data_IF_381748123479
#
_entry.id   IF_381748123479
#
_cell.length_a   1.000
_cell.length_b   1.000
_cell.length_c   1.000
_cell.angle_alpha   90.00
_cell.angle_beta   90.00
_cell.angle_gamma   90.00
#
_symmetry.space_group_name_H-M   'P 1'
#
loop_
_entity.id
_entity.type
_entity.pdbx_description
1 polymer ?
#
# COMPACT_ATOMS: atom_id res chain seq x y z
N UNK A 1 -17.99 19.72 -16.64
CA UNK A 1 -17.08 19.06 -17.02
C UNK A 1 -16.14 19.48 -15.56
N UNK A 2 -16.16 18.57 -14.41
CA UNK A 2 -14.77 18.76 -13.27
C UNK A 2 -14.56 17.65 -13.24
N UNK A 3 -13.48 17.50 -13.75
CA UNK A 3 -12.33 16.33 -14.16
C UNK A 3 -11.21 16.37 -13.91
N UNK A 4 -10.73 17.84 -13.89
CA UNK A 4 -9.25 18.94 -13.11
C UNK A 4 -8.91 18.39 -11.34
N UNK A 5 -10.26 18.69 -11.01
CA UNK A 5 -10.09 18.48 -9.31
C UNK A 5 -9.81 16.93 -9.36
N UNK A 6 -10.68 15.91 -9.71
CA UNK A 6 -10.14 14.44 -9.79
C UNK A 6 -8.64 14.01 -9.95
N UNK A 7 -8.33 14.64 -11.39
CA UNK A 7 -6.65 14.49 -11.96
C UNK A 7 -6.02 14.59 -10.88
N UNK A 8 -6.43 15.80 -10.50
CA UNK A 8 -4.68 16.23 -9.56
C UNK A 8 -4.87 15.68 -7.95
N UNK A 9 -6.19 15.33 -7.59
CA UNK A 9 -5.85 14.78 -6.32
C UNK A 9 -5.25 13.79 -6.91
N UNK A 10 -5.76 12.42 -7.76
CA UNK A 10 -5.13 10.97 -8.19
C UNK A 10 -3.68 11.28 -7.97
N UNK A 11 -3.35 12.07 -8.93
CA UNK A 11 -1.86 12.48 -9.36
C UNK A 11 -1.19 12.81 -7.67
N UNK A 12 -1.63 13.64 -7.38
CA UNK A 12 -0.92 13.79 -5.85
C UNK A 12 -0.85 12.48 -4.92
N UNK A 13 -1.67 12.09 -5.20
CA UNK A 13 -1.88 10.48 -3.95
C UNK A 13 -0.65 9.99 -4.68
N UNK A 14 -0.69 9.51 -6.17
CA UNK A 14 0.55 8.87 -6.94
C UNK A 14 1.99 9.48 -6.01
N UNK A 15 2.06 10.66 -6.34
CA UNK A 15 3.45 11.24 -5.62
C UNK A 15 4.07 10.60 -4.08
N UNK A 16 2.80 10.90 -3.38
CA UNK A 16 2.85 11.03 -1.93
C UNK A 16 3.18 8.70 -1.61
N UNK A 17 2.47 8.15 -2.47
CA UNK A 17 2.66 6.75 -2.71
C UNK A 17 4.30 6.38 -2.97
N UNK A 18 4.87 7.15 -4.04
CA UNK A 18 5.79 7.52 -4.58
C UNK A 18 7.23 7.64 -3.37
N UNK A 19 6.48 8.48 -2.69
CA UNK A 19 7.75 9.10 -1.51
C UNK A 19 7.68 7.94 -0.13
N UNK A 20 6.50 7.17 0.06
CA UNK A 20 6.84 6.02 0.65
C UNK A 20 7.20 4.47 0.60
N UNK A 21 6.44 4.68 -0.79
CA UNK A 21 7.31 3.48 -1.43
C UNK A 21 8.81 3.23 -1.65
N UNK A 22 9.92 4.65 -1.85
CA UNK A 22 11.58 4.60 -1.68
C UNK A 22 11.66 4.52 -0.44
N UNK A 23 11.01 5.24 0.93
CA UNK A 23 11.20 4.60 2.59
C UNK A 23 11.41 3.04 2.34
N UNK A 24 10.89 2.37 1.52
CA UNK A 24 9.83 0.99 1.91
C UNK A 24 10.76 -0.12 0.96
N UNK A 25 11.73 0.27 0.06
CA UNK A 25 12.12 0.02 -1.17
C UNK A 25 12.60 -1.50 -0.41
N UNK A 26 13.30 -1.47 0.57
CA UNK A 26 14.55 -2.70 0.81
C UNK A 26 13.05 -3.92 0.89
N UNK A 27 11.67 -3.62 2.11
CA UNK A 27 11.03 -4.18 2.42
C UNK A 27 10.07 -4.88 1.24
N UNK A 28 9.90 -4.30 0.27
CA UNK A 28 9.31 -4.26 -1.16
C UNK A 28 10.10 -5.20 -1.95
N UNK A 29 11.51 -4.97 -2.11
CA UNK A 29 12.17 -5.95 -2.68
C UNK A 29 12.19 -7.28 -2.04
N UNK A 30 12.31 -7.61 -0.89
CA UNK A 30 12.57 -8.70 -0.15
C UNK A 30 10.57 -9.50 -0.70
N UNK A 31 9.95 -9.06 -0.60
CA UNK A 31 8.51 -9.49 -0.41
C UNK A 31 8.46 -9.83 -1.95
N UNK A 32 9.00 -9.38 -3.02
CA UNK A 32 8.91 -9.15 -4.12
C UNK A 32 9.98 -10.76 -4.89
N UNK A 33 11.18 -10.59 -3.85
CA UNK A 33 11.50 -12.04 -3.95
C UNK A 33 11.05 -13.05 -3.72
N UNK A 34 10.57 -12.84 -2.79
CA UNK A 34 9.75 -13.99 -2.49
C UNK A 34 8.48 -14.59 -3.74
N UNK A 35 8.01 -13.86 -3.62
CA UNK A 35 6.80 -14.07 -4.56
C UNK A 35 7.42 -14.49 -5.86
N UNK A 36 8.34 -14.02 -6.81
CA UNK A 36 9.16 -13.91 -7.85
C UNK A 36 9.83 -15.43 -7.48
N UNK A 37 10.21 -15.62 -6.67
CA UNK A 37 10.90 -17.31 -6.23
C UNK A 37 9.45 -18.80 -6.28
N UNK A 38 8.57 -17.46 -5.44
CA UNK A 38 7.65 -18.98 -5.46
C UNK A 38 6.41 -19.14 -6.67
N UNK A 39 6.46 -17.95 -7.06
CA UNK A 39 5.96 -18.07 -8.76
C UNK A 39 6.73 -18.85 -9.72
N UNK A 40 7.80 -18.27 -9.99
CA UNK A 40 9.19 -19.14 -10.71
C UNK A 40 8.81 -20.98 -11.02
N UNK A 41 8.05 -21.08 -9.98
CA UNK A 41 7.96 -22.97 -9.74
C UNK A 41 6.96 -23.37 -10.14
N UNK A 42 6.07 -22.27 -10.60
CA UNK A 42 4.44 -22.88 -11.36
C UNK A 42 3.45 -23.05 -10.47
N UNK A 43 3.88 -22.69 -9.19
CA UNK A 43 3.17 -23.08 -7.93
C UNK A 43 1.90 -21.84 -7.96
N UNK A 44 0.85 -22.03 -7.56
CA UNK A 44 0.03 -21.22 -7.45
C UNK A 44 0.32 -20.72 -6.05
N UNK A 45 0.28 -19.28 -5.74
CA UNK A 45 1.03 -18.40 -4.72
C UNK A 45 -0.52 -18.17 -3.85
N UNK A 46 0.19 -19.02 -2.73
CA UNK A 46 -0.76 -19.62 -1.71
C UNK A 46 -0.43 -17.51 -0.80
N UNK A 47 -0.88 -17.40 -0.38
CA UNK A 47 -1.56 -15.91 0.63
C UNK A 47 0.08 -15.89 1.79
N UNK A 48 -0.07 -16.86 2.55
CA UNK A 48 0.74 -17.70 3.47
C UNK A 48 1.94 -17.22 3.50
N UNK A 49 2.91 -18.25 1.94
CA UNK A 49 3.84 -17.98 2.06
C UNK A 49 5.22 -17.26 1.75
N UNK A 50 4.98 -15.89 1.67
CA UNK A 50 5.59 -14.68 2.07
C UNK A 50 4.78 -13.81 2.88
N UNK A 51 4.06 -14.36 3.60
CA UNK A 51 3.71 -13.57 5.01
C UNK A 51 4.67 -12.77 5.74
N UNK A 52 5.68 -13.02 6.28
CA UNK A 52 6.61 -12.51 7.02
C UNK A 52 6.91 -11.42 6.26
N UNK A 53 7.34 -11.40 4.91
CA UNK A 53 8.07 -10.18 4.10
C UNK A 53 6.85 -9.39 3.70
N UNK A 54 5.49 -9.79 3.78
CA UNK A 54 4.35 -8.63 3.49
C UNK A 54 4.25 -7.99 4.93
N UNK A 55 4.11 -8.75 5.99
CA UNK A 55 3.88 -7.83 7.19
C UNK A 55 4.99 -6.86 7.82
N UNK A 56 6.77 -7.27 7.35
CA UNK A 56 7.59 -6.35 7.28
C UNK A 56 7.15 -4.85 6.06
N UNK A 57 6.89 -5.25 5.03
CA UNK A 57 6.15 -4.06 4.36
C UNK A 57 5.22 -3.40 4.36
N UNK A 58 4.29 -4.07 4.99
CA UNK A 58 2.98 -3.59 5.77
C UNK A 58 3.52 -2.48 6.83
N UNK A 59 4.23 -2.98 7.38
CA UNK A 59 4.76 -2.67 8.65
C UNK A 59 5.41 -1.20 8.54
N UNK A 60 5.92 -1.19 7.31
CA UNK A 60 6.65 0.00 7.03
C UNK A 60 5.90 1.39 6.37
N UNK A 61 5.02 0.78 5.24
CA UNK A 61 3.96 1.35 4.65
C UNK A 61 3.36 2.42 5.72
N UNK A 62 2.25 1.73 6.91
CA UNK A 62 1.65 2.01 7.98
C UNK A 62 2.78 3.56 8.66
N UNK A 63 3.48 2.92 9.14
CA UNK A 63 4.62 3.89 9.62
C UNK A 63 4.68 5.01 8.52
N UNK A 64 5.20 4.82 7.23
CA UNK A 64 5.59 5.80 6.50
C UNK A 64 4.38 6.61 5.77
N UNK A 65 2.92 5.81 6.27
CA UNK A 65 1.59 7.02 6.31
C UNK A 65 1.04 7.51 7.28
N UNK A 66 1.80 6.94 8.43
CA UNK A 66 1.64 7.93 9.82
C UNK A 66 2.58 8.95 10.38
N UNK A 67 3.54 9.12 9.28
CA UNK A 67 4.44 10.08 9.31
C UNK A 67 3.93 11.04 8.41
N UNK A 68 3.05 10.38 7.23
CA UNK A 68 2.49 11.72 5.97
C UNK A 68 1.08 12.05 7.16
N UNK A 69 0.29 11.78 7.54
CA UNK A 69 -0.72 11.90 8.22
C UNK A 69 -0.96 11.57 9.52
N UNK A 70 -1.18 12.52 10.41
CA UNK A 70 -1.44 12.35 12.19
C UNK A 70 -2.66 11.85 12.58
N UNK A 71 -3.61 11.75 11.23
CA UNK A 71 -5.01 11.42 11.83
C UNK A 71 -5.50 10.43 10.58
N UNK A 72 -4.80 8.79 10.74
CA UNK A 72 -5.99 7.65 9.95
C UNK A 72 -5.83 6.31 10.93
N UNK A 73 -6.39 6.41 12.01
CA UNK A 73 -6.36 5.08 12.48
C UNK A 73 -8.15 5.24 12.64
N UNK A 74 -8.62 4.37 11.52
CA UNK A 74 -10.11 4.29 11.44
C UNK A 74 -10.70 4.04 10.59
N UNK A 75 -10.30 2.95 9.58
CA UNK A 75 -11.83 2.32 9.00
C UNK A 75 -13.12 2.61 9.55
N UNK A 76 -13.46 3.75 9.71
CA UNK A 76 -15.16 3.53 10.16
C UNK A 76 -15.54 3.84 8.98
N UNK A 77 -16.37 3.27 7.89
CA UNK A 77 -17.62 3.18 7.20
C UNK A 77 -18.64 3.55 8.45
N UNK A 78 -18.85 5.34 8.23
CA UNK A 78 -20.19 5.64 9.10
C UNK A 78 -21.07 6.07 7.13
N UNK A 79 -21.32 5.54 6.86
CA UNK A 79 -22.74 5.92 6.35
C UNK A 79 -23.43 6.87 7.05
N UNK A 80 -23.33 8.12 6.37
CA UNK A 80 -24.25 9.48 6.83
C UNK A 80 -25.07 9.97 5.34
N UNK A 81 -26.44 9.78 6.22
CA UNK A 81 -27.68 10.54 5.09
C UNK A 81 -27.69 9.95 3.79
N UNK A 82 -29.07 9.23 3.60
CA UNK A 82 -30.37 9.09 3.07
C UNK A 82 -31.13 10.14 3.38
N UNK A 83 -31.94 11.28 3.05
CA UNK A 83 -33.00 12.08 3.50
C UNK A 83 -34.08 10.92 3.40
#
# INVERSE_FOLDING_TARGET
MSGSNVWTRSREKMRNFSDIFSKCADEAAAYGKCVAATTAGRQELKKDLCAKEFEALKTCFVKGLKLQHPDQEGTKTSTRNKY
#
